data_IF_369720592493
#
_entry.id   IF_369720592493
#
_cell.length_a   1.000
_cell.length_b   1.000
_cell.length_c   1.000
_cell.angle_alpha   90.00
_cell.angle_beta   90.00
_cell.angle_gamma   90.00
#
_symmetry.space_group_name_H-M   'P 1'
#
loop_
_entity.id
_entity.type
_entity.pdbx_description
1 polymer ?
#
# COMPACT_ATOMS: atom_id res chain seq x y z
N UNK A 1 -23.27 -23.81 33.23
CA UNK A 1 -23.53 -22.81 32.25
C UNK A 1 -22.88 -23.19 31.42
N UNK A 2 -23.05 -23.61 29.74
CA UNK A 2 -22.39 -23.64 28.74
C UNK A 2 -22.51 -21.85 28.03
N UNK A 3 -20.88 -21.86 27.86
CA UNK A 3 -20.33 -20.06 27.10
C UNK A 3 -20.54 -20.59 25.83
N UNK A 4 -21.65 -20.07 24.57
CA UNK A 4 -21.44 -20.03 23.12
C UNK A 4 -20.49 -18.67 22.54
N UNK A 5 -19.57 -19.27 22.10
CA UNK A 5 -18.80 -17.90 21.62
C UNK A 5 -18.68 -18.43 19.92
N UNK A 6 -19.06 -17.26 19.38
CA UNK A 6 -18.53 -16.96 17.69
C UNK A 6 -17.70 -16.25 17.29
N UNK A 7 -17.20 -17.01 16.30
CA UNK A 7 -16.09 -16.22 15.91
C UNK A 7 -16.72 -15.75 14.41
N UNK A 8 -17.07 -14.58 13.93
CA UNK A 8 -17.91 -14.06 13.18
C UNK A 8 -16.89 -13.12 12.03
N UNK A 9 -17.05 -13.45 10.45
CA UNK A 9 -16.68 -12.20 9.54
C UNK A 9 -17.72 -11.94 8.98
N UNK A 10 -19.24 -11.69 9.78
CA UNK A 10 -19.67 -10.96 9.31
C UNK A 10 -20.03 -9.50 9.37
N UNK A 11 -20.47 -8.56 8.85
CA UNK A 11 -20.44 -7.03 8.84
C UNK A 11 -21.09 -6.79 10.63
N UNK A 12 -20.62 -5.95 11.17
CA UNK A 12 -21.18 -6.12 12.49
C UNK A 12 -22.71 -5.61 12.68
N UNK A 13 -23.38 -4.92 11.50
CA UNK A 13 -24.99 -4.86 11.83
C UNK A 13 -25.16 -6.48 11.85
N UNK A 14 -24.81 -7.37 11.22
CA UNK A 14 -25.34 -8.74 10.75
C UNK A 14 -24.59 -9.50 12.14
N UNK A 15 -23.98 -9.74 13.25
CA UNK A 15 -23.19 -9.47 14.58
C UNK A 15 -24.43 -9.18 15.72
N UNK A 16 -24.96 -8.09 15.24
CA UNK A 16 -26.70 -7.57 16.15
C UNK A 16 -27.46 -8.27 16.11
N UNK A 17 -27.68 -8.36 14.53
CA UNK A 17 -28.74 -9.40 14.44
C UNK A 17 -28.63 -10.83 14.92
N UNK A 18 -27.78 -11.09 14.58
CA UNK A 18 -27.17 -12.62 14.93
C UNK A 18 -27.57 -12.61 16.68
N UNK A 19 -26.95 -11.96 17.48
CA UNK A 19 -27.14 -11.60 19.29
C UNK A 19 -28.52 -11.78 19.24
N UNK A 20 -29.13 -10.51 18.52
CA UNK A 20 -30.90 -10.47 18.70
C UNK A 20 -31.30 -11.88 18.49
N UNK A 21 -31.37 -12.99 17.67
CA UNK A 21 -31.79 -13.82 16.99
C UNK A 21 -31.43 -15.02 18.02
N UNK A 22 -30.71 -14.88 18.61
CA UNK A 22 -30.12 -15.87 19.37
C UNK A 22 -29.73 -15.71 20.94
N UNK A 23 -30.37 -15.57 21.90
CA UNK A 23 -29.69 -15.02 23.13
C UNK A 23 -28.80 -16.00 24.12
N UNK A 24 -29.19 -17.14 23.26
CA UNK A 24 -28.09 -18.14 24.04
C UNK A 24 -26.44 -17.89 23.84
N UNK A 25 -26.00 -16.63 22.89
CA UNK A 25 -24.45 -16.50 22.58
C UNK A 25 -24.51 -15.83 23.94
N UNK A 26 -22.98 -15.72 24.25
CA UNK A 26 -22.43 -15.16 25.14
C UNK A 26 -21.30 -14.12 24.53
N UNK A 27 -20.45 -14.56 24.11
CA UNK A 27 -19.35 -13.86 22.72
C UNK A 27 -20.04 -13.98 21.19
N UNK A 28 -19.79 -12.45 20.82
CA UNK A 28 -19.23 -12.51 19.53
C UNK A 28 -17.81 -11.74 19.38
N UNK A 29 -16.98 -12.35 18.65
CA UNK A 29 -16.00 -11.79 17.99
C UNK A 29 -16.10 -11.83 16.89
N UNK A 30 -16.17 -10.71 16.21
CA UNK A 30 -16.27 -10.00 14.30
C UNK A 30 -14.78 -9.91 14.02
N UNK A 31 -14.82 -9.77 12.88
CA UNK A 31 -13.64 -9.07 11.96
C UNK A 31 -13.81 -8.60 10.59
N UNK A 32 -14.73 -8.68 10.02
CA UNK A 32 -15.10 -7.99 8.82
C UNK A 32 -15.00 -6.36 8.94
N UNK A 33 -15.78 -5.91 9.72
CA UNK A 33 -15.96 -4.41 9.42
C UNK A 33 -14.90 -3.95 10.23
N UNK A 34 -13.68 -2.98 9.04
CA UNK A 34 -12.32 -2.70 9.71
C UNK A 34 -12.91 -1.39 11.02
N UNK A 35 -13.96 -1.59 11.60
CA UNK A 35 -14.75 -0.47 12.52
C UNK A 35 -14.05 -1.19 14.05
N UNK A 36 -13.12 -0.85 14.75
CA UNK A 36 -12.97 -1.67 16.20
C UNK A 36 -13.85 -1.05 17.05
N UNK A 37 -14.45 -1.88 18.34
CA UNK A 37 -14.99 -1.61 19.01
C UNK A 37 -14.31 -0.98 20.40
N UNK A 38 -14.13 0.00 20.51
CA UNK A 38 -13.48 0.86 21.83
C UNK A 38 -13.88 0.22 22.63
N UNK A 39 -15.23 -0.35 23.15
CA UNK A 39 -16.03 -0.27 24.06
C UNK A 39 -17.01 -1.36 23.64
N UNK A 40 -16.66 -2.98 24.52
CA UNK A 40 -17.69 -3.64 23.84
C UNK A 40 -19.00 -3.76 23.85
N UNK A 41 -19.95 -4.14 22.93
CA UNK A 41 -21.20 -3.69 21.91
C UNK A 41 -22.34 -4.80 22.86
N UNK A 42 -22.95 -4.69 24.02
CA UNK A 42 -23.60 -5.48 24.63
C UNK A 42 -25.60 -5.42 23.59
N UNK A 43 -25.91 -6.39 23.13
CA UNK A 43 -26.66 -6.84 22.79
C UNK A 43 -28.04 -7.78 23.53
N UNK A 44 -28.55 -7.54 24.38
CA UNK A 44 -29.35 -8.16 25.23
C UNK A 44 -28.51 -8.87 26.26
N UNK A 45 -28.18 -10.65 26.02
CA UNK A 45 -26.87 -11.70 27.28
C UNK A 45 -26.10 -11.48 26.20
N UNK A 46 -25.71 -11.08 24.69
CA UNK A 46 -24.61 -10.98 24.02
C UNK A 46 -23.61 -9.84 24.36
N UNK A 47 -22.16 -9.91 24.68
CA UNK A 47 -21.25 -9.09 24.17
C UNK A 47 -19.98 -9.63 22.81
N UNK A 48 -20.51 -8.23 22.28
CA UNK A 48 -19.97 -7.87 20.90
C UNK A 48 -18.48 -7.97 20.42
N UNK A 49 -17.44 -7.94 19.91
CA UNK A 49 -16.18 -7.35 20.46
C UNK A 49 -15.47 -7.68 18.67
N UNK A 50 -14.74 -6.38 18.63
CA UNK A 50 -14.04 -6.58 17.11
C UNK A 50 -12.74 -5.66 17.63
N UNK A 51 -11.71 -6.66 17.25
CA UNK A 51 -10.39 -5.59 17.22
C UNK A 51 -10.04 -5.15 15.75
N UNK A 52 -9.09 -4.48 16.29
CA UNK A 52 -8.36 -3.45 14.85
C UNK A 52 -7.99 -4.13 14.09
N UNK A 53 -7.47 -3.65 12.45
CA UNK A 53 -6.83 -4.20 11.29
C UNK A 53 -5.81 -4.28 11.38
N UNK A 54 -4.29 -5.01 11.49
CA UNK A 54 -2.95 -5.16 11.77
C UNK A 54 -2.36 -5.27 12.63
N UNK A 55 -2.88 -5.98 13.70
CA UNK A 55 -2.38 -6.30 14.73
C UNK A 55 -1.95 -5.08 15.67
N UNK A 56 -2.62 -4.18 15.25
CA UNK A 56 -2.30 -2.84 16.37
C UNK A 56 -3.04 -3.11 17.64
N UNK A 57 -3.69 -3.82 18.09
CA UNK A 57 -4.45 -4.20 18.82
C UNK A 57 -4.76 -5.64 18.92
N UNK A 58 -4.59 -6.20 20.64
CA UNK A 58 -4.86 -7.12 21.20
C UNK A 58 -5.92 -7.33 21.64
N UNK A 59 -7.22 -8.13 21.61
CA UNK A 59 -8.52 -8.19 21.96
C UNK A 59 -8.37 -9.20 23.08
N UNK A 60 -8.09 -9.28 24.48
CA UNK A 60 -8.50 -9.99 25.74
C UNK A 60 -9.95 -9.90 26.50
N UNK A 61 -10.47 -10.95 26.33
CA UNK A 61 -11.93 -11.31 26.95
C UNK A 61 -11.16 -12.18 28.53
N UNK A 62 -11.94 -12.43 29.28
CA UNK A 62 -11.93 -12.78 30.85
C UNK A 62 -13.28 -13.23 30.95
N UNK A 63 -13.47 -14.35 30.88
CA UNK A 63 -15.23 -14.81 32.15
C UNK A 63 -15.05 -14.74 33.45
N UNK A 64 -16.07 -14.19 33.45
CA UNK A 64 -16.29 -14.33 34.86
C UNK A 64 -16.28 -15.47 35.55
N UNK A 65 -16.11 -15.95 36.68
CA UNK A 65 -16.25 -17.47 37.50
C UNK A 65 -17.58 -17.70 37.85
N UNK A 66 -17.59 -18.92 38.11
CA UNK A 66 -19.15 -19.71 38.05
C UNK A 66 -19.97 -19.23 39.54
N UNK A 67 -19.26 -18.19 40.63
CA UNK A 67 -20.04 -17.90 41.29
C UNK A 67 -20.61 -16.68 41.27
N UNK A 68 -20.63 -15.88 39.63
CA UNK A 68 -21.70 -14.83 38.78
C UNK A 68 -22.13 -14.94 38.23
N UNK A 69 -23.77 -15.50 38.91
CA UNK A 69 -24.59 -15.12 37.68
C UNK A 69 -24.82 -14.23 36.92
N UNK A 70 -25.47 -14.41 36.12
CA UNK A 70 -25.34 -13.10 34.73
C UNK A 70 -24.18 -12.21 34.64
N UNK A 71 -23.22 -11.80 34.72
CA UNK A 71 -22.11 -11.30 33.80
C UNK A 71 -21.89 -11.37 32.86
N UNK A 72 -21.66 -10.74 31.46
CA UNK A 72 -20.78 -10.79 30.24
C UNK A 72 -19.81 -11.14 30.60
N UNK A 73 -19.05 -11.42 29.56
CA UNK A 73 -17.30 -11.26 29.66
C UNK A 73 -16.62 -9.79 29.26
N UNK A 74 -15.96 -9.78 30.04
CA UNK A 74 -14.96 -8.89 30.50
C UNK A 74 -14.33 -8.65 29.15
N UNK A 75 -14.16 -7.32 28.05
CA UNK A 75 -13.52 -7.32 27.25
C UNK A 75 -12.70 -6.01 27.19
N UNK A 76 -11.32 -6.28 27.06
CA UNK A 76 -10.39 -4.99 26.97
C UNK A 76 -9.93 -4.91 25.87
N UNK A 77 -9.15 -3.91 25.39
CA UNK A 77 -8.33 -3.92 23.90
C UNK A 77 -7.08 -3.63 24.01
N UNK A 78 -5.83 -3.65 24.30
CA UNK A 78 -4.61 -3.90 24.94
C UNK A 78 -4.23 -3.11 23.13
N UNK A 79 -3.45 -2.21 23.45
CA UNK A 79 -2.92 -0.81 22.35
C UNK A 79 -1.41 -2.11 22.03
N UNK A 80 -0.84 -2.58 21.21
CA UNK A 80 0.15 -2.86 20.85
C UNK A 80 0.61 -2.38 20.02
N UNK A 81 1.52 -0.94 20.79
CA UNK A 81 2.70 -0.25 20.62
C UNK A 81 3.70 -0.58 20.95
N UNK A 82 5.08 -0.38 20.23
CA UNK A 82 6.14 -0.29 20.49
C UNK A 82 7.19 -1.53 21.50
N UNK A 83 6.56 -1.42 22.87
CA UNK A 83 6.55 -2.72 23.71
C UNK A 83 7.19 -3.76 23.45
N UNK A 84 6.49 -4.03 22.51
CA UNK A 84 6.72 -5.46 21.83
C UNK A 84 7.79 -6.11 20.80
N UNK A 85 8.17 -4.68 20.05
CA UNK A 85 9.41 -4.45 19.35
C UNK A 85 10.33 -4.53 20.01
N UNK A 86 10.44 -4.09 21.09
CA UNK A 86 11.68 -3.41 22.38
C UNK A 86 12.26 -5.13 22.59
N UNK A 87 11.48 -6.22 22.55
CA UNK A 87 12.30 -7.74 22.87
C UNK A 87 11.30 -8.76 22.11
N UNK A 88 11.95 -8.85 20.98
CA UNK A 88 11.03 -9.68 20.14
C UNK A 88 11.38 -11.26 20.89
N UNK A 89 10.56 -11.99 20.56
CA UNK A 89 11.40 -13.68 21.14
C UNK A 89 11.78 -13.93 19.79
N UNK A 90 13.10 -14.83 20.58
CA UNK A 90 13.92 -14.62 19.46
C UNK A 90 14.00 -15.81 18.72
N UNK A 91 13.19 -16.85 19.28
CA UNK A 91 12.26 -17.66 18.02
C UNK A 91 11.60 -16.76 17.45
N UNK A 92 10.43 -16.45 17.46
CA UNK A 92 9.80 -15.46 16.71
C UNK A 92 10.42 -14.65 15.40
N UNK A 93 11.42 -13.91 15.67
CA UNK A 93 12.14 -13.27 15.12
C UNK A 93 12.85 -14.10 14.19
N UNK A 94 13.34 -15.05 14.35
CA UNK A 94 14.15 -16.28 13.11
C UNK A 94 12.76 -16.85 12.42
N UNK A 95 12.11 -17.37 12.72
CA UNK A 95 11.25 -17.72 12.44
C UNK A 95 10.45 -16.63 11.16
N UNK A 96 10.20 -14.92 11.63
CA UNK A 96 10.21 -14.32 10.86
C UNK A 96 11.23 -14.02 9.40
N UNK A 97 12.40 -14.41 10.15
CA UNK A 97 13.37 -13.82 8.99
C UNK A 97 13.69 -15.23 8.17
N UNK A 98 13.46 -15.90 8.54
CA UNK A 98 13.51 -17.41 7.64
C UNK A 98 12.07 -17.39 6.69
N UNK A 99 11.08 -16.64 7.04
CA UNK A 99 10.01 -16.40 6.26
C UNK A 99 10.25 -15.47 5.05
N UNK A 100 10.65 -14.46 5.50
CA UNK A 100 11.32 -13.14 4.99
C UNK A 100 11.31 -13.48 3.14
N UNK A 101 12.56 -14.36 4.40
CA UNK A 101 13.65 -14.64 2.78
C UNK A 101 12.89 -15.95 2.08
N UNK A 102 12.60 -16.79 2.19
CA UNK A 102 11.66 -17.62 1.37
C UNK A 102 10.77 -17.13 0.20
N UNK A 103 9.72 -15.69 1.22
CA UNK A 103 8.62 -15.08 0.34
C UNK A 103 9.21 -14.27 -0.66
N UNK A 104 10.46 -13.42 -0.72
CA UNK A 104 10.86 -12.68 -1.01
C UNK A 104 11.66 -13.54 -2.81
N UNK A 105 11.90 -14.97 -2.48
CA UNK A 105 12.01 -15.76 -3.83
C UNK A 105 10.53 -16.10 -4.38
N UNK A 106 9.73 -16.13 -3.69
CA UNK A 106 8.09 -16.50 -4.05
C UNK A 106 7.45 -15.47 -5.15
N UNK A 107 7.96 -14.21 -5.19
CA UNK A 107 7.33 -12.58 -5.50
C UNK A 107 7.20 -13.05 -7.21
N UNK A 108 8.08 -14.44 -7.75
CA UNK A 108 8.19 -14.76 -9.33
C UNK A 108 6.72 -15.16 -9.39
N UNK A 109 5.43 -15.28 -9.04
CA UNK A 109 4.33 -15.98 -8.96
C UNK A 109 3.04 -15.46 -8.67
N UNK A 110 2.73 -13.81 -9.47
CA UNK A 110 1.52 -13.61 -10.31
C UNK A 110 1.74 -12.97 -11.54
N UNK A 111 1.83 -13.54 -12.80
CA UNK A 111 1.73 -13.04 -13.91
C UNK A 111 -0.42 -12.95 -14.35
N UNK A 112 -0.39 -11.08 -13.56
CA UNK A 112 -1.84 -11.39 -13.52
C UNK A 112 -1.63 -10.61 -15.76
N UNK A 113 -1.90 -11.61 -16.49
CA UNK A 113 -2.41 -11.42 -17.57
C UNK A 113 -3.07 -10.38 -17.98
N UNK A 114 -2.61 -8.89 -18.20
CA UNK A 114 -3.22 -8.11 -18.49
C UNK A 114 -2.28 -7.43 -19.93
N UNK A 115 -3.49 -7.73 -20.86
CA UNK A 115 -2.82 -7.56 -22.62
C UNK A 115 -1.98 -6.17 -22.66
N UNK A 116 -0.68 -6.21 -23.20
CA UNK A 116 0.31 -5.33 -23.29
C UNK A 116 0.35 -4.60 -24.14
N UNK A 117 0.45 -2.80 -23.95
CA UNK A 117 0.78 -1.88 -24.66
C UNK A 117 1.98 -1.94 -24.82
N UNK A 118 2.79 -3.80 -24.85
CA UNK A 118 4.19 -3.97 -24.98
C UNK A 118 5.05 -3.51 -23.81
N UNK A 119 6.13 -3.87 -23.40
CA UNK A 119 6.98 -3.25 -21.86
C UNK A 119 6.87 -2.49 -21.65
N UNK A 120 6.71 -2.11 -19.91
CA UNK A 120 7.73 -0.83 -19.58
C UNK A 120 8.93 -0.13 -19.85
N UNK A 121 8.92 0.88 -19.72
CA UNK A 121 10.14 1.53 -19.92
C UNK A 121 10.97 2.29 -19.16
N UNK A 122 10.09 2.63 -17.88
CA UNK A 122 10.40 3.10 -16.98
C UNK A 122 11.00 4.44 -17.29
N UNK A 123 10.73 5.68 -16.17
CA UNK A 123 11.16 7.12 -16.90
C UNK A 123 12.29 7.56 -17.07
N UNK A 124 13.45 6.28 -17.11
CA UNK A 124 14.88 6.61 -17.20
C UNK A 124 15.00 6.94 -19.33
N UNK A 125 13.91 5.88 -20.17
CA UNK A 125 13.29 6.30 -21.53
C UNK A 125 12.76 8.05 -21.55
N UNK A 126 12.19 8.24 -20.82
CA UNK A 126 11.12 8.80 -20.94
C UNK A 126 11.96 10.83 -20.58
N UNK A 127 12.75 10.72 -19.93
CA UNK A 127 13.14 11.89 -19.33
C UNK A 127 13.78 12.95 -20.46
N UNK A 128 14.53 11.92 -21.49
CA UNK A 128 15.17 11.78 -22.53
C UNK A 128 14.55 13.07 -23.16
N UNK A 129 13.29 13.34 -23.74
CA UNK A 129 12.42 14.06 -24.42
C UNK A 129 11.58 14.18 -23.63
N UNK A 130 11.02 13.99 -22.62
CA UNK A 130 10.41 15.24 -21.34
C UNK A 130 10.78 15.54 -20.41
N UNK A 131 11.90 16.11 -20.33
CA UNK A 131 12.64 16.68 -18.56
C UNK A 131 11.78 17.68 -18.14
N UNK A 132 11.00 18.81 -18.90
CA UNK A 132 10.13 19.38 -18.21
C UNK A 132 8.83 18.46 -17.28
N UNK A 133 8.02 17.11 -17.30
CA UNK A 133 7.21 17.02 -17.11
C UNK A 133 7.87 16.02 -16.24
N UNK A 134 9.07 15.45 -16.37
CA UNK A 134 9.96 14.64 -15.21
C UNK A 134 10.25 15.63 -13.92
N UNK A 135 10.90 16.66 -14.11
CA UNK A 135 11.27 17.38 -13.27
C UNK A 135 9.81 17.87 -12.20
N UNK A 136 8.54 18.04 -12.77
CA UNK A 136 7.12 17.94 -12.15
C UNK A 136 7.16 16.96 -11.34
N UNK A 137 7.10 15.65 -12.14
CA UNK A 137 6.83 14.67 -11.83
C UNK A 137 7.63 13.84 -10.02
N UNK A 138 9.11 14.64 -9.85
CA UNK A 138 9.99 14.02 -9.05
C UNK A 138 9.69 15.40 -7.95
N UNK A 139 8.90 16.01 -8.31
CA UNK A 139 8.47 17.04 -6.83
C UNK A 139 6.76 16.42 -6.44
N UNK A 140 6.52 15.14 -6.93
CA UNK A 140 5.34 14.58 -6.41
C UNK A 140 5.81 13.87 -5.32
N UNK A 141 4.29 13.09 -4.49
CA UNK A 141 4.36 12.61 -3.63
C UNK A 141 4.80 10.45 -4.07
N UNK A 142 4.11 10.51 -5.59
CA UNK A 142 4.79 9.44 -5.90
C UNK A 142 5.92 8.93 -6.50
N UNK A 143 6.59 9.66 -6.96
CA UNK A 143 7.95 10.04 -6.99
C UNK A 143 8.90 9.64 -5.90
N UNK A 144 8.37 9.69 -4.74
CA UNK A 144 8.79 9.43 -3.34
C UNK A 144 8.28 8.41 -2.90
N UNK A 145 7.31 7.61 -3.23
CA UNK A 145 6.47 6.52 -2.62
C UNK A 145 7.55 6.00 -2.07
N UNK A 146 8.57 5.43 -2.33
CA UNK A 146 9.24 4.39 -1.33
C UNK A 146 10.08 4.81 -0.15
N UNK A 147 9.95 6.07 -0.10
CA UNK A 147 10.34 6.37 1.24
C UNK A 147 10.30 5.74 2.68
N UNK A 148 8.67 5.75 2.42
CA UNK A 148 7.93 4.67 4.16
C UNK A 148 7.83 3.18 4.02
N UNK A 149 8.42 2.68 2.81
CA UNK A 149 8.93 1.53 2.80
C UNK A 149 10.20 1.45 3.03
N UNK A 150 11.35 2.49 2.83
CA UNK A 150 12.65 2.21 3.68
C UNK A 150 12.59 2.72 4.71
N UNK A 151 12.12 3.87 5.50
CA UNK A 151 12.13 4.18 7.31
C UNK A 151 11.95 2.66 8.22
N UNK A 152 11.20 1.84 7.60
CA UNK A 152 10.26 0.71 8.17
C UNK A 152 11.02 -0.40 7.98
N UNK A 153 11.08 -0.25 6.89
CA UNK A 153 12.20 -1.83 6.24
C UNK A 153 10.76 -2.89 5.82
N UNK A 154 10.72 -1.89 5.01
CA UNK A 154 8.89 -3.12 4.71
C UNK A 154 9.21 -3.37 2.80
N UNK A 155 10.71 -2.91 2.58
CA UNK A 155 10.45 -4.01 1.07
C UNK A 155 10.83 -5.14 0.52
N UNK A 156 10.87 -5.72 2.13
CA UNK A 156 10.58 -7.23 1.82
C UNK A 156 9.12 -8.01 1.63
N UNK A 157 7.88 -6.87 1.46
CA UNK A 157 6.79 -7.40 1.84
C UNK A 157 6.43 -7.22 -0.11
N UNK A 158 5.65 -7.89 -0.53
CA UNK A 158 5.56 -7.96 -2.33
C UNK A 158 3.95 -7.36 -2.06
N UNK A 159 3.52 -7.03 -1.18
CA UNK A 159 1.82 -6.32 -1.20
C UNK A 159 2.13 -4.98 -1.18
N UNK A 160 3.55 -4.47 -0.51
CA UNK A 160 3.52 -3.01 -0.57
C UNK A 160 4.46 -2.95 -2.05
N UNK A 161 4.70 -3.67 -2.49
CA UNK A 161 5.66 -3.14 -3.87
C UNK A 161 4.70 -2.86 -4.98
N UNK A 162 3.47 -3.86 -4.67
CA UNK A 162 2.22 -3.50 -6.21
C UNK A 162 1.58 -2.01 -6.27
N UNK A 163 2.10 -1.41 -5.01
CA UNK A 163 1.63 -0.26 -5.31
C UNK A 163 2.58 1.20 -4.71
N UNK A 164 4.04 1.17 -4.60
CA UNK A 164 5.10 1.51 -4.56
C UNK A 164 5.98 1.54 -5.45
N UNK A 165 5.93 0.53 -6.31
CA UNK A 165 6.62 0.51 -7.55
C UNK A 165 6.23 0.51 -8.82
N UNK A 166 6.89 0.75 -9.93
CA UNK A 166 6.02 0.45 -11.26
C UNK A 166 5.71 -1.62 -11.80
N UNK A 167 4.88 -1.56 -10.33
CA UNK A 167 4.31 -3.04 -10.43
C UNK A 167 5.40 -4.34 -11.28
N UNK A 168 6.02 -4.21 -10.82
CA UNK A 168 7.50 -4.94 -11.39
C UNK A 168 8.16 -6.59 -10.44
N UNK A 169 8.43 -7.15 -10.75
CA UNK A 169 9.51 -8.27 -10.15
C UNK A 169 10.91 -7.73 -9.96
N UNK A 170 11.12 -6.72 -11.30
CA UNK A 170 12.55 -7.33 -11.95
C UNK A 170 13.26 -6.21 -11.13
N UNK A 171 13.29 -5.94 -9.72
CA UNK A 171 14.07 -5.16 -9.13
C UNK A 171 14.19 -4.08 -9.27
N UNK A 172 15.09 -3.21 -8.23
CA UNK A 172 14.68 -1.79 -8.44
C UNK A 172 15.35 -0.91 -9.31
N UNK A 173 16.81 -1.41 -9.63
CA UNK A 173 16.99 -0.92 -10.58
C UNK A 173 17.90 -1.63 -11.47
N UNK A 174 17.89 -1.53 -13.45
CA UNK A 174 18.77 -2.41 -13.97
C UNK A 174 19.52 -1.60 -14.62
N UNK A 175 20.98 -1.38 -14.29
CA UNK A 175 22.27 -1.12 -14.96
C UNK A 175 22.42 -1.33 -16.60
N UNK A 176 23.14 -0.78 -17.05
CA UNK A 176 23.47 -1.19 -18.62
C UNK A 176 24.00 -2.64 -18.88
N UNK A 177 25.20 -3.11 -18.18
CA UNK A 177 25.62 -4.07 -17.65
C UNK A 177 24.62 -5.62 -17.21
N UNK A 178 23.29 -5.15 -17.12
CA UNK A 178 22.88 -5.92 -16.50
C UNK A 178 22.75 -6.41 -15.26
N UNK A 179 23.18 -5.23 -14.45
CA UNK A 179 23.54 -5.68 -12.68
C UNK A 179 22.03 -5.39 -12.31
N UNK A 180 21.45 -6.42 -11.28
CA UNK A 180 20.09 -5.43 -10.71
C UNK A 180 20.51 -4.96 -9.35
N UNK A 181 20.58 -3.64 -9.06
CA UNK A 181 20.77 -3.17 -7.66
C UNK A 181 18.79 -2.81 -6.98
N UNK A 182 19.15 -3.30 -5.52
CA UNK A 182 18.44 -3.56 -4.24
C UNK A 182 17.62 -1.77 -3.96
N UNK A 183 16.66 -1.75 -3.60
CA UNK A 183 16.10 -0.88 -3.00
C UNK A 183 16.23 0.72 -2.41
N UNK A 184 17.70 0.12 -1.49
CA UNK A 184 18.20 1.38 -0.64
C UNK A 184 18.89 2.18 -1.93
N UNK A 185 19.95 0.84 -3.09
CA UNK A 185 20.74 1.47 -4.25
C UNK A 185 19.64 2.45 -5.34
N UNK A 186 18.14 2.53 -4.87
CA UNK A 186 16.88 3.20 -5.75
C UNK A 186 16.91 4.30 -5.01
N UNK A 187 16.62 3.96 -3.56
CA UNK A 187 16.32 5.19 -3.13
C UNK A 187 17.51 6.62 -2.58
N UNK A 188 18.31 5.89 -2.78
CA UNK A 188 19.83 6.92 -2.56
C UNK A 188 19.69 8.11 -3.78
N UNK A 189 19.56 6.99 -5.45
CA UNK A 189 19.69 7.55 -6.68
C UNK A 189 18.49 8.51 -6.83
N UNK A 190 17.19 8.24 -6.16
CA UNK A 190 15.85 9.14 -6.51
C UNK A 190 16.57 10.45 -5.33
N UNK A 191 16.78 10.51 -3.96
CA UNK A 191 17.08 11.52 -3.51
C UNK A 191 18.07 12.48 -4.47
N UNK A 192 19.06 11.91 -4.76
CA UNK A 192 20.18 12.40 -5.86
C UNK A 192 19.67 12.97 -7.01
N UNK A 193 18.61 12.77 -7.76
CA UNK A 193 17.82 13.57 -8.27
C UNK A 193 17.09 14.00 -8.16
N UNK A 194 16.83 14.35 -6.86
CA UNK A 194 15.43 15.07 -6.28
C UNK A 194 16.37 16.26 -5.87
N UNK A 195 17.64 16.05 -5.62
CA UNK A 195 18.72 17.21 -5.15
C UNK A 195 19.28 17.82 -6.55
N UNK A 196 19.85 17.12 -7.49
CA UNK A 196 20.15 17.78 -8.95
C UNK A 196 18.39 18.65 -9.71
N UNK A 197 17.33 18.18 -9.62
CA UNK A 197 16.46 19.05 -9.95
C UNK A 197 16.26 20.20 -9.04
N UNK A 198 16.72 20.25 -8.21
CA UNK A 198 16.76 22.01 -6.92
C UNK A 198 18.12 22.32 -7.32
N UNK A 199 18.92 21.96 -7.34
CA UNK A 199 20.17 22.76 -7.06
C UNK A 199 21.31 22.78 -8.57
N UNK A 200 21.03 21.65 -9.26
CA UNK A 200 21.67 21.24 -10.27
C UNK A 200 22.84 20.58 -9.87
N UNK A 201 23.07 19.96 -8.69
CA UNK A 201 24.09 19.19 -8.44
C UNK A 201 23.99 17.54 -9.21
N UNK A 202 24.77 17.33 -9.69
CA UNK A 202 24.73 15.70 -10.32
C UNK A 202 24.37 14.96 -9.59
N UNK A 203 23.98 13.60 -9.72
CA UNK A 203 23.92 12.57 -8.84
C UNK A 203 25.02 12.19 -8.75
N UNK A 204 25.46 11.63 -7.30
CA UNK A 204 26.48 10.65 -7.36
C UNK A 204 26.42 9.64 -7.79
N UNK A 205 27.49 8.33 -8.13
CA UNK A 205 26.88 7.11 -8.92
C UNK A 205 25.83 6.36 -8.40
N UNK A 206 25.39 5.72 -9.16
CA UNK A 206 25.14 5.29 -10.14
C UNK A 206 24.27 6.73 -10.89
N UNK A 207 25.81 7.04 -12.15
CA UNK A 207 25.49 7.70 -12.47
C UNK A 207 24.33 7.65 -13.87
N UNK A 208 23.48 8.81 -13.98
CA UNK A 208 21.92 8.29 -14.77
C UNK A 208 22.30 7.39 -16.44
N UNK A 209 23.61 7.78 -16.83
CA UNK A 209 24.03 7.28 -18.45
C UNK A 209 24.58 5.27 -17.49
N UNK A 210 24.25 4.92 -16.76
CA UNK A 210 24.63 3.70 -16.16
C UNK A 210 23.47 2.94 -15.92
N UNK A 211 22.42 3.47 -15.85
CA UNK A 211 20.67 2.97 -15.52
C UNK A 211 20.28 2.68 -16.85
N UNK A 212 19.68 1.25 -16.77
CA UNK A 212 18.89 1.03 -17.94
C UNK A 212 17.58 1.29 -18.17
N UNK A 213 17.28 0.46 -16.56
CA UNK A 213 16.09 0.78 -16.10
C UNK A 213 16.09 1.46 -14.51
N UNK A 214 14.93 2.14 -14.36
CA UNK A 214 14.21 2.50 -12.61
C UNK A 214 13.28 2.01 -12.48
N UNK A 215 12.62 0.96 -11.68
CA UNK A 215 11.89 0.39 -11.42
C UNK A 215 10.53 0.93 -10.33
N UNK A 216 11.03 1.23 -9.47
CA UNK A 216 10.60 2.34 -8.40
C UNK A 216 10.37 3.65 -8.88
N UNK A 217 9.86 4.95 -8.33
CA UNK A 217 9.24 4.60 -7.28
C UNK A 217 7.53 4.56 -8.27
N UNK A 218 6.40 5.04 -8.20
CA UNK A 218 5.15 5.13 -9.03
C UNK A 218 5.57 5.91 -9.60
N UNK A 219 5.39 5.78 -11.12
CA UNK A 219 5.98 6.64 -12.49
C UNK A 219 5.08 6.62 -13.39
N UNK A 220 5.25 7.52 -14.81
CA UNK A 220 4.41 8.07 -15.30
C UNK A 220 3.30 6.67 -16.24
N UNK A 221 4.29 5.23 -16.35
CA UNK A 221 3.30 4.90 -16.64
C UNK A 221 2.14 3.73 -15.78
N UNK A 222 2.61 4.01 -14.77
CA UNK A 222 1.36 3.71 -13.86
C UNK A 222 0.42 4.35 -13.92
N UNK A 223 0.19 5.95 -14.50
CA UNK A 223 -0.77 6.26 -14.78
C UNK A 223 -1.14 6.22 -15.93
N UNK A 224 -0.56 6.55 -16.84
CA UNK A 224 -0.39 6.58 -18.72
C UNK A 224 -0.91 4.67 -19.21
N UNK A 225 -0.07 4.19 -18.39
CA UNK A 225 0.30 2.45 -19.04
C UNK A 225 1.58 2.39 -19.72
N UNK A 226 1.89 1.07 -19.60
CA UNK A 226 3.33 0.84 -20.64
C UNK A 226 3.11 1.37 -21.73
N UNK A 227 4.70 2.06 -21.75
CA UNK A 227 4.33 2.79 -23.15
C UNK A 227 4.94 2.17 -24.29
N UNK A 228 5.66 0.94 -24.44
CA UNK A 228 5.65 -0.17 -25.19
C UNK A 228 7.01 0.63 -25.75
N UNK A 229 7.21 0.66 -27.50
CA UNK A 229 7.51 1.05 -28.01
C UNK A 229 7.84 3.01 -28.80
N UNK A 230 6.80 3.32 -28.06
CA UNK A 230 6.79 4.74 -28.08
C UNK A 230 7.91 5.60 -28.29
N UNK A 231 8.33 6.41 -28.99
CA UNK A 231 7.17 7.19 -29.83
C UNK A 231 7.10 6.51 -30.96
N UNK A 232 7.63 5.36 -31.12
CA UNK A 232 7.78 4.70 -32.62
C UNK A 232 6.57 3.87 -33.05
N UNK A 233 5.81 3.20 -31.80
CA UNK A 233 4.47 2.33 -31.96
C UNK A 233 3.71 2.82 -30.99
N UNK A 234 2.70 3.44 -31.37
CA UNK A 234 1.49 3.63 -30.24
C UNK A 234 1.63 4.78 -29.57
N UNK A 235 0.06 5.38 -29.19
CA UNK A 235 0.46 6.82 -28.43
C UNK A 235 -0.02 6.53 -26.97
N UNK A 236 0.53 7.13 -26.08
CA UNK A 236 0.02 7.26 -25.00
C UNK A 236 -1.25 7.81 -24.42
N UNK A 237 -2.05 7.86 -24.25
CA UNK A 237 -3.46 8.39 -23.33
C UNK A 237 -2.83 9.38 -22.57
N UNK A 238 -3.54 10.50 -23.16
CA UNK A 238 -2.90 12.10 -22.28
C UNK A 238 -4.09 11.80 -20.97
N UNK A 239 -5.16 10.95 -21.23
CA UNK A 239 -6.38 10.86 -20.53
C UNK A 239 -6.22 9.60 -19.49
N UNK A 240 -6.41 9.79 -17.92
CA UNK A 240 -5.66 8.95 -17.02
C UNK A 240 -7.29 8.99 -16.59
N UNK A 241 -7.73 7.19 -16.55
CA UNK A 241 -9.03 6.94 -15.87
C UNK A 241 -9.30 7.06 -13.97
N UNK A 242 -9.89 7.60 -13.56
CA UNK A 242 -10.29 7.20 -11.91
C UNK A 242 -10.41 6.09 -11.99
N UNK A 243 -10.19 4.89 -12.29
CA UNK A 243 -9.71 3.44 -12.13
C UNK A 243 -8.22 3.36 -11.47
N UNK A 244 -7.29 4.27 -12.51
CA UNK A 244 -6.13 3.81 -12.25
C UNK A 244 -5.99 3.85 -10.74
N UNK A 245 -5.80 5.15 -10.07
CA UNK A 245 -5.87 5.68 -8.77
C UNK A 245 -6.60 4.99 -7.65
N UNK A 246 -7.63 4.58 -7.93
CA UNK A 246 -8.41 3.42 -7.00
C UNK A 246 -7.61 2.26 -6.85
N UNK A 247 -6.55 1.93 -7.90
CA UNK A 247 -5.82 0.07 -7.74
C UNK A 247 -5.06 0.69 -5.83
N UNK A 248 -4.78 2.38 -5.94
CA UNK A 248 -4.00 1.63 -4.79
C UNK A 248 -4.80 3.02 -3.43
N UNK A 249 -5.72 4.11 -3.69
CA UNK A 249 -6.13 4.41 -2.88
C UNK A 249 -7.24 4.20 -2.46
N UNK A 250 -7.29 3.33 -1.89
CA UNK A 250 -8.35 2.15 -1.25
C UNK A 250 -9.19 2.74 -0.02
N UNK A 251 -10.56 2.70 0.18
CA UNK A 251 -10.79 3.33 1.66
C UNK A 251 -9.65 3.01 3.02
N UNK A 252 -9.18 1.99 2.61
CA UNK A 252 -7.83 1.79 3.56
C UNK A 252 -6.48 2.60 3.70
N UNK A 253 -6.71 3.04 2.46
CA UNK A 253 -5.11 3.15 2.12
C UNK A 253 -5.31 5.25 2.04
N UNK A 254 -6.13 5.17 1.65
CA UNK A 254 -6.94 6.85 1.65
C UNK A 254 -7.80 7.18 2.09
N UNK A 255 -8.21 6.95 3.46
CA UNK A 255 -9.62 6.76 4.22
C UNK A 255 -10.40 8.65 4.24
N UNK A 256 -8.84 9.50 4.07
CA UNK A 256 -9.58 10.77 3.95
C UNK A 256 -10.27 10.94 3.01
N UNK A 257 -10.15 10.29 1.56
CA UNK A 257 -11.05 9.99 0.35
C UNK A 257 -12.90 9.13 0.42
N UNK A 258 -12.81 9.11 1.69
CA UNK A 258 -14.20 8.49 1.70
C UNK A 258 -14.62 8.63 2.70
N UNK A 259 -16.12 8.14 2.96
CA UNK A 259 -16.86 8.69 4.22
C UNK A 259 -17.89 7.20 4.19
N UNK A 260 -17.35 6.19 5.20
CA UNK A 260 -17.15 5.31 5.34
C UNK A 260 -16.93 4.59 4.15
N UNK A 261 -17.61 3.64 3.57
CA UNK A 261 -17.11 2.61 2.37
C UNK A 261 -17.38 3.27 1.04
N UNK A 262 -18.05 4.61 1.17
CA UNK A 262 -18.04 5.59 -0.08
C UNK A 262 -17.33 6.46 -0.37
N UNK A 263 -16.80 6.71 -1.75
CA UNK A 263 -15.72 7.90 -2.10
C UNK A 263 -16.45 8.94 -2.05
N UNK A 264 -15.83 9.97 -1.16
CA UNK A 264 -16.65 11.57 -2.07
C UNK A 264 -16.25 11.97 -3.14
N UNK A 265 -17.53 12.48 -3.21
CA UNK A 265 -17.58 12.74 -5.16
C UNK A 265 -16.24 14.23 -5.23
N UNK A 266 -16.21 13.46 -6.60
CA UNK A 266 -15.30 14.37 -7.25
C UNK A 266 -13.93 14.68 -6.23
N UNK A 267 -13.53 13.68 -5.50
CA UNK A 267 -12.29 13.47 -4.52
C UNK A 267 -10.98 13.08 -5.54
N UNK A 268 -10.97 12.14 -6.65
CA UNK A 268 -10.01 11.65 -7.43
C UNK A 268 -10.23 12.70 -8.07
N UNK A 269 -11.09 13.40 -9.23
CA UNK A 269 -10.60 14.65 -9.43
C UNK A 269 -10.19 15.71 -9.42
N UNK A 270 -10.17 15.95 -8.01
CA UNK A 270 -9.37 16.85 -7.45
C UNK A 270 -8.06 16.73 -6.90
N UNK A 271 -7.78 15.50 -6.26
CA UNK A 271 -6.38 14.81 -6.35
C UNK A 271 -5.60 15.17 -7.23
N UNK A 272 -6.25 14.79 -8.73
CA UNK A 272 -5.61 14.33 -10.19
C UNK A 272 -4.83 15.88 -10.58
N UNK A 273 -5.95 16.70 -9.95
CA UNK A 273 -5.17 18.60 -10.08
C UNK A 273 -3.77 18.99 -9.86
N UNK A 274 -3.30 17.87 -8.28
CA UNK A 274 -2.50 18.50 -7.52
C UNK A 274 -1.05 17.53 -8.63
N UNK A 275 -1.30 16.44 -9.26
CA UNK A 275 -0.48 15.66 -10.08
C UNK A 275 -0.80 15.79 -11.78
N UNK A 276 -1.23 17.06 -12.20
CA UNK A 276 -1.47 16.92 -13.54
C UNK A 276 -0.30 17.73 -13.93
N UNK A 277 0.38 17.02 -14.65
CA UNK A 277 1.27 17.74 -15.62
C UNK A 277 0.68 19.27 -16.20
N UNK A 278 1.58 20.59 -15.50
CA UNK A 278 1.01 21.64 -16.17
C UNK A 278 0.68 21.71 -17.13
N UNK A 279 -0.32 23.07 -18.31
CA UNK A 279 -1.04 22.89 -19.15
C UNK A 279 0.19 23.91 -19.91
N UNK A 280 1.13 24.41 -19.75
CA UNK A 280 2.45 24.57 -20.50
C UNK A 280 3.82 23.96 -20.85
N UNK A 281 3.62 22.97 -19.99
CA UNK A 281 4.46 21.65 -20.68
C UNK A 281 3.65 20.95 -22.11
N UNK A 282 2.83 21.76 -22.32
CA UNK A 282 1.97 21.00 -24.03
C UNK A 282 3.27 21.62 -25.06
N UNK A 283 3.93 20.91 -25.55
CA UNK A 283 4.36 20.61 -26.89
C UNK A 283 4.68 21.59 -27.95
N UNK A 284 4.99 22.80 -27.43
CA UNK A 284 5.19 23.98 -28.63
C UNK A 284 7.05 23.25 -28.97
N UNK A 285 7.79 22.38 -28.37
CA UNK A 285 9.05 21.82 -28.72
C UNK A 285 9.89 20.79 -29.62
N UNK A 286 8.17 19.86 -29.71
CA UNK A 286 8.93 18.69 -30.85
C UNK A 286 8.00 18.43 -31.49
N UNK A 287 7.06 19.24 -32.59
CA UNK A 287 6.64 18.98 -33.68
C UNK A 287 7.65 19.83 -34.90
N UNK A 288 8.70 19.03 -35.26
CA UNK A 288 9.93 19.31 -36.49
C UNK A 288 10.06 18.19 -36.75
#
# INVERSE_FOLDING_TARGET
>A
HQTLIVLSELSLEKDRQLAESFPKISLIIGSRDQAFTQKPIDVGTTRIVQTSYRNQYLGVVTFPGAASEASLPLAELVGLEESLEKSPDPKLKRLITEWKSKSQKLVKITEEKSAPRGPFQTFVSCVQCHEPAFKFWLGTSHAHALKPLEEKDHFSQPQCLTCHTLKTDRGALTLQDGKKLGWKEHSSFMESLAKFSRDGTPPPQPAMETIERAWGAVQCENCHGAAGNHPFEGNLTKAVADTTCLKCHTEERAPSWYTGKQLKPGVVSQKKKLIRCPADITDEGNAS
#
